data_IF_754996721359
#
_entry.id   IF_754996721359
#
_cell.length_a   1.000
_cell.length_b   1.000
_cell.length_c   1.000
_cell.angle_alpha   90.00
_cell.angle_beta   90.00
_cell.angle_gamma   90.00
#
_symmetry.space_group_name_H-M   'P 1'
#
loop_
_entity.id
_entity.type
_entity.pdbx_description
1 polymer ?
#
# COMPACT_ATOMS: atom_id res chain seq x y z
N UNK A 1 -10.14 -10.71 15.63
CA UNK A 1 -9.73 -10.12 14.92
C UNK A 1 -8.46 -9.19 14.98
N UNK A 2 -7.06 -9.42 14.65
CA UNK A 2 -6.53 -8.23 14.62
C UNK A 2 -6.33 -7.83 13.59
N UNK A 3 -6.97 -6.74 13.74
CA UNK A 3 -6.79 -5.56 12.82
C UNK A 3 -5.58 -4.94 12.07
N UNK A 4 -4.62 -6.24 11.35
CA UNK A 4 -3.40 -5.57 10.40
C UNK A 4 -3.40 -4.29 10.03
N UNK A 5 -2.52 -3.63 10.44
CA UNK A 5 -1.41 -2.52 9.67
C UNK A 5 -1.53 -2.73 8.04
N UNK A 6 -1.79 -2.46 7.04
CA UNK A 6 -1.71 -2.30 6.20
C UNK A 6 -1.11 -3.64 5.59
N UNK A 7 -1.67 -4.48 5.02
CA UNK A 7 -1.64 -5.77 4.83
C UNK A 7 -0.31 -5.42 3.40
N UNK A 8 0.72 -5.81 3.28
CA UNK A 8 1.49 -5.76 2.34
C UNK A 8 2.05 -6.98 2.02
N UNK A 9 2.08 -7.37 0.55
CA UNK A 9 2.30 -8.73 0.19
C UNK A 9 3.56 -8.46 -1.51
N UNK A 10 4.63 -8.98 -1.31
CA UNK A 10 5.49 -9.08 -2.19
C UNK A 10 5.52 -9.90 -3.30
N UNK A 11 5.40 -9.01 -4.77
CA UNK A 11 5.62 -10.08 -5.92
C UNK A 11 6.50 -9.25 -6.80
N UNK A 12 8.06 -9.80 -6.98
CA UNK A 12 8.80 -9.43 -7.34
C UNK A 12 9.11 -8.39 -7.08
N UNK A 13 9.14 -6.84 -8.66
CA UNK A 13 9.61 -5.95 -7.80
C UNK A 13 8.19 -4.73 -7.70
N UNK A 14 6.60 -5.78 -7.24
CA UNK A 14 5.62 -5.03 -7.06
C UNK A 14 5.13 -5.48 -5.90
N UNK A 15 4.32 -4.34 -4.99
CA UNK A 15 4.17 -4.65 -3.87
C UNK A 15 2.49 -4.43 -3.93
N UNK A 16 1.79 -5.72 -3.41
CA UNK A 16 0.20 -5.53 -3.27
C UNK A 16 -0.01 -4.82 -1.84
N UNK A 17 -0.52 -3.83 -1.69
CA UNK A 17 -0.65 -2.63 -0.74
C UNK A 17 -2.41 -3.01 -0.19
N UNK A 18 -2.81 -3.66 0.81
CA UNK A 18 -4.00 -3.90 1.28
C UNK A 18 -4.27 -2.58 2.26
N UNK A 19 -5.55 -1.76 2.17
CA UNK A 19 -5.91 -0.82 2.88
C UNK A 19 -7.50 -0.92 3.16
N UNK A 20 -8.21 0.05 4.14
CA UNK A 20 -9.66 -0.02 4.31
C UNK A 20 -10.32 0.33 3.00
N UNK A 21 -9.69 0.99 2.37
CA UNK A 21 -10.60 1.41 0.93
C UNK A 21 -10.19 0.90 -0.26
N UNK A 22 -9.93 0.03 -0.48
CA UNK A 22 -9.19 -0.76 -1.76
C UNK A 22 -7.38 -1.32 -1.70
N UNK A 23 -7.17 -1.53 -3.01
CA UNK A 23 -5.76 -2.76 -3.28
C UNK A 23 -5.45 -1.27 -4.27
N UNK A 24 -3.93 -1.49 -4.17
CA UNK A 24 -3.04 -1.06 -4.90
C UNK A 24 -2.15 -1.84 -4.82
N UNK A 25 -1.73 -1.78 -6.15
CA UNK A 25 -0.17 -2.43 -7.12
C UNK A 25 0.76 -0.92 -7.02
N UNK A 26 2.39 -1.36 -5.98
CA UNK A 26 3.04 -0.35 -6.20
C UNK A 26 4.13 -0.61 -6.74
N UNK A 27 5.18 -0.02 -7.73
CA UNK A 27 6.11 -0.35 -8.21
C UNK A 27 7.17 -0.26 -6.85
N UNK A 28 8.58 -0.86 -6.72
CA UNK A 28 9.26 -1.33 -5.65
C UNK A 28 9.74 0.04 -4.88
N UNK A 29 10.00 0.86 -6.54
CA UNK A 29 11.18 2.46 -6.58
C UNK A 29 9.79 3.24 -5.84
N UNK A 30 8.48 3.21 -6.19
CA UNK A 30 7.77 3.97 -5.18
C UNK A 30 6.89 3.82 -3.47
N UNK A 31 7.33 2.37 -3.75
CA UNK A 31 6.98 1.84 -2.26
C UNK A 31 8.05 2.33 -1.48
N UNK A 32 9.49 1.96 -1.85
CA UNK A 32 10.33 2.30 -0.98
C UNK A 32 10.53 4.05 -1.14
N UNK A 33 10.29 4.73 -1.98
CA UNK A 33 9.57 6.27 -1.16
C UNK A 33 8.82 6.09 -0.12
N UNK A 34 8.27 5.65 -0.27
CA UNK A 34 6.62 5.96 0.67
C UNK A 34 6.99 5.30 1.78
N UNK A 35 7.92 4.22 2.41
CA UNK A 35 8.02 3.51 3.14
C UNK A 35 8.87 4.03 4.45
N UNK A 36 8.33 4.03 5.48
CA UNK A 36 8.67 4.47 7.23
C UNK A 36 10.31 4.34 7.00
N UNK A 37 10.87 5.09 6.95
CA UNK A 37 12.66 5.05 7.54
C UNK A 37 12.22 4.52 8.97
N UNK A 38 12.27 3.56 9.44
CA UNK A 38 12.15 3.17 10.87
C UNK A 38 11.68 4.14 11.94
N UNK A 39 10.95 4.93 11.45
CA UNK A 39 10.51 5.92 12.61
C UNK A 39 8.78 6.20 13.14
N UNK A 40 8.62 5.88 12.08
CA UNK A 40 6.82 5.55 11.89
C UNK A 40 6.22 6.49 11.30
N UNK A 41 6.95 7.40 10.71
CA UNK A 41 6.37 8.35 9.57
C UNK A 41 6.65 7.93 8.34
N UNK A 42 5.58 7.79 7.71
CA UNK A 42 5.54 7.84 5.75
C UNK A 42 5.38 9.21 5.45
N UNK A 43 6.40 9.40 4.41
CA UNK A 43 6.82 10.72 3.71
C UNK A 43 5.99 10.57 1.76
N UNK A 44 5.76 11.37 1.79
CA UNK A 44 5.57 11.71 0.28
C UNK A 44 5.67 13.24 -0.06
N UNK A 45 6.31 12.77 -1.42
CA UNK A 45 6.57 14.53 -2.17
C UNK A 45 5.36 15.46 -1.78
N UNK A 46 5.69 16.69 -1.75
CA UNK A 46 4.71 18.31 -1.84
C UNK A 46 3.88 17.40 -2.94
N UNK A 47 4.10 17.65 -3.99
CA UNK A 47 3.65 17.97 -5.19
C UNK A 47 2.17 16.77 -5.08
N UNK A 48 2.03 16.03 -4.22
CA UNK A 48 1.35 15.45 -4.42
C UNK A 48 0.01 15.17 -3.58
N UNK A 49 -0.05 16.36 -2.83
CA UNK A 49 -0.61 17.02 -2.06
C UNK A 49 -2.01 17.70 -2.86
N UNK A 50 -0.89 18.50 -4.03
CA UNK A 50 -1.77 19.37 -4.94
C UNK A 50 -2.90 19.52 -5.68
N UNK A 51 -4.28 19.11 -5.37
CA UNK A 51 -4.93 19.02 -6.31
C UNK A 51 -4.86 20.57 -7.36
N UNK A 52 -4.89 20.16 -8.63
CA UNK A 52 -4.30 21.52 -9.79
C UNK A 52 -5.50 22.30 -9.77
N UNK A 53 -6.31 22.60 -8.85
CA UNK A 53 -7.60 23.12 -9.03
C UNK A 53 -7.13 24.42 -7.66
N UNK A 54 -7.18 25.81 -8.28
CA UNK A 54 -7.51 26.99 -7.80
C UNK A 54 -6.38 27.46 -6.90
N UNK A 55 -6.90 29.21 -6.91
CA UNK A 55 -5.82 30.24 -6.73
C UNK A 55 -5.73 30.28 -4.48
N UNK A 56 -5.46 29.24 -3.99
CA UNK A 56 -4.97 29.58 -3.08
C UNK A 56 -4.62 27.83 -2.24
N UNK A 57 -3.77 27.13 -3.04
CA UNK A 57 -2.81 26.19 -2.40
C UNK A 57 -2.92 26.16 -1.06
N UNK A 58 -3.47 25.41 -0.37
CA UNK A 58 -3.22 25.53 1.00
C UNK A 58 -1.74 25.05 1.82
N UNK A 59 -0.87 26.25 2.27
CA UNK A 59 0.81 26.37 2.48
C UNK A 59 0.87 24.94 3.08
N UNK A 60 1.09 23.54 2.54
CA UNK A 60 1.80 22.25 3.30
C UNK A 60 3.34 23.09 4.34
N UNK A 61 2.91 23.80 5.30
CA UNK A 61 3.75 24.14 6.35
C UNK A 61 4.38 22.92 7.35
N UNK A 62 5.97 23.14 7.24
CA UNK A 62 6.62 22.08 8.17
C UNK A 62 6.19 22.72 9.90
N UNK A 63 5.51 21.92 10.99
CA UNK A 63 5.34 22.68 12.04
C UNK A 63 6.55 22.95 13.07
N UNK A 64 7.73 22.38 12.53
CA UNK A 64 8.67 22.62 13.26
C UNK A 64 9.39 23.43 12.49
N UNK A 65 9.90 23.79 11.85
CA UNK A 65 10.62 25.17 11.11
C UNK A 65 9.68 25.77 10.44
N UNK A 66 8.43 25.86 10.58
CA UNK A 66 7.64 27.00 10.04
C UNK A 66 7.90 27.20 8.60
N UNK A 67 8.63 26.60 8.09
CA UNK A 67 8.85 26.67 6.21
C UNK A 67 8.03 26.18 5.64
N UNK A 68 7.57 26.53 4.41
CA UNK A 68 6.77 25.71 3.40
C UNK A 68 7.50 24.91 2.85
N UNK A 69 6.96 23.67 2.25
CA UNK A 69 7.64 22.85 1.83
C UNK A 69 7.55 23.19 0.84
N UNK A 70 8.87 22.85 -0.41
CA UNK A 70 8.94 22.97 -1.51
C UNK A 70 7.68 21.82 -2.47
N UNK A 71 7.81 22.16 -4.05
CA UNK A 71 6.81 20.74 -4.69
C UNK A 71 7.58 19.77 -4.21
N UNK A 72 9.45 19.21 -4.28
CA UNK A 72 9.73 18.44 -4.63
C UNK A 72 9.99 18.17 -2.98
N UNK A 73 9.77 18.48 -2.21
CA UNK A 73 10.53 18.06 -0.78
C UNK A 73 9.40 16.70 -0.46
N UNK A 74 10.03 15.75 0.67
CA UNK A 74 9.41 14.74 1.12
C UNK A 74 8.77 15.60 2.55
N UNK A 75 7.43 15.62 2.56
CA UNK A 75 6.82 15.58 4.06
C UNK A 75 6.16 14.58 4.39
N UNK A 76 5.83 14.27 5.84
CA UNK A 76 4.95 13.36 6.67
C UNK A 76 3.64 14.22 7.50
N UNK A 77 2.51 13.85 7.13
CA UNK A 77 1.43 14.50 7.61
C UNK A 77 1.29 14.36 8.82
N UNK A 78 0.99 15.18 9.89
CA UNK A 78 0.61 15.13 11.61
C UNK A 78 -0.73 14.71 11.33
N UNK A 79 -2.12 15.03 10.73
CA UNK A 79 -2.97 14.38 10.53
C UNK A 79 -4.28 13.82 9.13
N UNK A 80 -5.34 13.67 9.24
CA UNK A 80 -5.60 13.12 7.61
C UNK A 80 -5.96 14.60 7.04
N UNK A 81 -6.24 15.65 7.93
CA UNK A 81 -6.75 16.79 7.12
C UNK A 81 -5.32 17.49 6.59
N UNK A 82 -3.95 16.46 7.10
CA UNK A 82 -2.84 17.23 6.72
C UNK A 82 -2.70 18.78 7.03
N UNK A 83 -3.24 19.43 8.12
CA UNK A 83 -3.15 20.74 8.43
C UNK A 83 -1.62 20.92 8.92
N UNK A 84 -0.75 20.34 9.04
CA UNK A 84 0.27 20.32 9.45
C UNK A 84 1.13 19.06 8.76
N UNK A 85 2.48 19.79 8.64
CA UNK A 85 3.54 18.25 7.86
C UNK A 85 4.74 18.14 8.85
N UNK A 86 5.94 17.36 8.37
CA UNK A 86 7.11 17.18 8.88
C UNK A 86 7.96 17.48 8.39
N UNK A 87 8.55 18.09 7.87
CA UNK A 87 9.63 18.21 6.71
C UNK A 87 10.85 17.22 6.92
N UNK A 88 11.62 16.57 5.67
CA UNK A 88 12.37 15.46 6.25
C UNK A 88 13.35 15.95 7.15
N UNK A 89 13.94 17.08 7.13
CA UNK A 89 14.97 17.79 7.91
C UNK A 89 14.41 17.96 9.37
N UNK A 90 13.30 17.81 9.51
CA UNK A 90 12.66 18.06 11.12
C UNK A 90 12.64 16.71 11.54
N UNK A 91 12.12 15.84 10.68
CA UNK A 91 12.03 14.13 11.09
C UNK A 91 13.45 13.85 11.60
N UNK A 92 14.58 14.32 10.65
CA UNK A 92 15.90 13.82 11.00
C UNK A 92 16.18 14.58 12.65
N UNK A 93 15.94 15.46 12.89
CA UNK A 93 16.24 16.54 13.59
C UNK A 93 15.40 15.87 15.01
N UNK A 94 14.42 15.27 14.72
CA UNK A 94 13.52 14.93 15.96
C UNK A 94 13.95 13.42 16.12
N UNK A 95 14.97 12.73 15.67
CA UNK A 95 15.45 11.56 15.92
C UNK A 95 16.32 11.27 16.98
N UNK A 96 17.31 12.59 16.75
CA UNK A 96 18.66 12.82 17.42
C UNK A 96 18.42 13.36 18.55
N UNK A 97 17.42 14.23 19.26
CA UNK A 97 16.66 14.83 20.29
C UNK A 97 16.21 13.48 21.03
N UNK A 98 17.20 13.44 22.65
CA UNK A 98 17.01 13.07 23.89
C UNK A 98 15.50 12.83 24.20
N UNK A 99 14.67 14.15 24.13
CA UNK A 99 13.06 14.30 24.90
C UNK A 99 12.39 13.91 23.75
N UNK A 100 12.01 12.55 23.65
CA UNK A 100 10.90 11.98 22.99
C UNK A 100 9.51 12.18 22.67
N UNK A 101 8.93 13.65 22.88
CA UNK A 101 7.94 13.80 22.92
C UNK A 101 7.14 14.49 21.63
N UNK A 102 6.24 13.41 21.39
CA UNK A 102 5.78 13.26 20.30
C UNK A 102 5.12 14.65 19.67
N UNK A 103 5.68 15.07 18.20
CA UNK A 103 4.97 16.04 17.68
C UNK A 103 3.49 15.82 17.24
N UNK A 104 2.81 16.79 17.67
CA UNK A 104 1.52 16.07 17.44
C UNK A 104 0.25 17.53 15.99
N UNK A 105 -0.94 17.55 15.64
CA UNK A 105 -1.20 18.11 15.13
C UNK A 105 -2.23 18.71 15.65
N UNK A 106 -2.11 20.20 16.15
CA UNK A 106 -2.33 21.04 17.28
C UNK A 106 -4.54 21.03 16.93
N UNK A 107 -4.40 21.29 15.78
CA UNK A 107 -6.22 20.73 15.68
C UNK A 107 -6.98 19.34 15.72
N UNK A 108 -6.06 18.71 15.34
CA UNK A 108 -6.99 16.73 15.41
C UNK A 108 -6.24 16.11 16.82
N UNK A 109 -7.09 15.82 17.70
CA UNK A 109 -6.89 15.13 18.71
C UNK A 109 -6.46 13.13 18.37
N UNK A 110 -5.80 13.18 17.29
CA UNK A 110 -5.36 12.03 16.24
C UNK A 110 -3.76 11.68 16.66
N UNK A 111 -4.01 10.03 18.05
CA UNK A 111 -2.39 10.03 18.14
C UNK A 111 -2.08 9.21 16.64
N UNK A 112 -0.71 9.62 16.63
CA UNK A 112 0.05 8.87 15.38
C UNK A 112 0.27 7.79 15.91
N UNK A 113 0.38 7.46 17.01
CA UNK A 113 0.96 5.67 17.64
C UNK A 113 -0.55 4.52 17.14
N UNK A 114 -1.63 5.26 16.68
CA UNK A 114 -2.33 4.70 16.62
C UNK A 114 -1.99 3.92 14.94
N UNK A 115 -2.39 2.51 15.05
CA UNK A 115 -2.17 1.72 14.05
C UNK A 115 -3.37 1.71 12.79
N UNK A 116 -4.22 2.28 13.09
CA UNK A 116 -5.45 2.58 12.39
C UNK A 116 -5.27 3.77 11.74
N UNK A 117 -4.72 4.95 12.81
CA UNK A 117 -4.20 5.99 12.07
C UNK A 117 -3.38 5.98 10.88
N UNK A 118 -2.02 5.15 11.29
CA UNK A 118 -1.42 4.86 10.16
C UNK A 118 -1.64 4.47 9.08
N UNK A 119 -2.69 3.13 9.55
CA UNK A 119 -3.43 2.83 8.24
C UNK A 119 -4.08 3.66 7.16
N UNK A 120 -4.51 4.50 7.45
CA UNK A 120 -5.54 5.41 6.70
C UNK A 120 -4.69 6.31 6.65
N UNK A 121 -3.35 7.29 7.60
CA UNK A 121 -2.55 7.73 6.48
C UNK A 121 -1.87 7.51 4.97
N UNK A 122 -1.50 6.17 5.53
CA UNK A 122 -1.14 5.64 3.80
C UNK A 122 -1.68 4.95 2.96
N UNK A 123 -3.24 5.05 3.27
CA UNK A 123 -4.54 5.25 2.37
C UNK A 123 -4.92 6.28 1.50
N UNK A 124 -4.79 7.37 2.39
CA UNK A 124 -4.55 8.97 1.68
C UNK A 124 -3.58 9.15 1.33
N UNK A 125 -2.32 8.92 0.98
CA UNK A 125 -1.38 9.39 0.58
C UNK A 125 -0.89 8.32 -0.59
N UNK A 126 -1.29 7.00 -0.95
CA UNK A 126 -1.19 6.42 -1.58
C UNK A 126 -2.63 6.79 -2.90
N UNK A 127 -3.66 7.86 -2.15
CA UNK A 127 -5.04 8.11 -3.26
C UNK A 127 -4.29 9.13 -3.52
N UNK A 128 -3.44 9.81 -3.18
CA UNK A 128 -3.00 11.21 -3.44
C UNK A 128 -2.06 11.02 -4.48
N UNK A 129 -1.33 9.95 -4.50
CA UNK A 129 -0.38 9.60 -5.92
C UNK A 129 -1.42 9.21 -6.92
N UNK A 130 -0.72 10.19 -8.00
CA UNK A 130 -1.19 9.70 -9.33
C UNK A 130 -1.13 8.37 -10.07
N UNK A 131 -2.31 8.14 -10.05
CA UNK A 131 -2.09 6.43 -10.26
C UNK A 131 -3.34 5.67 -11.51
N UNK A 132 -3.31 4.70 -11.67
CA UNK A 132 -4.07 4.43 -13.02
C UNK A 132 -5.39 3.30 -11.84
N UNK A 133 -6.60 3.44 -13.08
CA UNK A 133 -7.11 2.38 -12.13
C UNK A 133 -7.56 1.35 -13.04
N UNK A 134 -7.30 -0.39 -12.32
CA UNK A 134 -7.29 -1.40 -13.71
C UNK A 134 -8.67 -2.02 -13.48
N UNK A 135 -9.27 -1.73 -14.11
CA UNK A 135 -11.00 -2.97 -13.78
C UNK A 135 -10.56 -4.26 -14.21
N UNK A 136 -9.37 -4.62 -14.86
CA UNK A 136 -8.87 -6.36 -14.96
C UNK A 136 -7.21 -6.38 -14.98
N UNK A 137 -7.72 -7.44 -14.06
CA UNK A 137 -5.67 -7.44 -13.94
C UNK A 137 -5.91 -9.38 -14.12
N UNK A 138 -5.06 -10.08 -14.87
CA UNK A 138 -4.66 -11.44 -14.72
C UNK A 138 -3.40 -11.03 -14.17
N UNK A 139 -3.40 -12.11 -12.91
CA UNK A 139 -2.77 -12.30 -12.08
C UNK A 139 -1.09 -13.55 -12.69
N UNK A 140 -0.21 -13.18 -12.42
CA UNK A 140 0.84 -13.71 -13.21
C UNK A 140 2.47 -13.40 -12.20
N UNK A 141 2.79 -14.40 -12.23
CA UNK A 141 4.16 -14.71 -11.18
C UNK A 141 5.31 -13.10 -11.69
N UNK A 142 5.46 -13.27 -12.57
CA UNK A 142 6.08 -12.33 -13.74
C UNK A 142 5.80 -10.82 -13.47
N UNK A 143 4.66 -10.28 -12.98
CA UNK A 143 3.81 -9.50 -13.37
C UNK A 143 4.63 -8.30 -12.96
N UNK A 144 4.47 -7.00 -13.27
CA UNK A 144 5.65 -5.98 -12.86
C UNK A 144 4.15 -4.62 -12.75
N UNK A 145 4.17 -3.65 -11.80
CA UNK A 145 3.61 -2.45 -11.79
C UNK A 145 4.69 -1.33 -12.86
N UNK A 146 4.23 -0.74 -13.32
CA UNK A 146 5.18 0.65 -13.75
C UNK A 146 4.97 1.76 -12.97
N UNK A 147 3.54 1.78 -12.91
CA UNK A 147 3.26 2.61 -11.65
C UNK A 147 2.14 2.47 -10.84
N UNK A 148 2.08 3.46 -10.25
CA UNK A 148 1.00 3.03 -8.65
C UNK A 148 -0.75 2.54 -9.56
N UNK A 149 -1.05 1.46 -9.53
CA UNK A 149 -2.25 1.05 -9.74
C UNK A 149 -3.00 0.67 -9.04
N UNK A 150 -4.57 1.60 -8.88
CA UNK A 150 -5.40 0.98 -8.10
C UNK A 150 -5.99 -0.02 -8.33
N UNK A 151 -6.67 -0.84 -7.84
CA UNK A 151 -7.55 -2.38 -8.16
C UNK A 151 -9.12 -1.67 -7.22
N UNK A 152 -9.76 -1.39 -7.71
CA UNK A 152 -11.68 -1.09 -7.13
C UNK A 152 -12.08 -2.26 -6.95
N UNK A 153 -12.77 -2.60 -6.32
CA UNK A 153 -13.82 -3.98 -5.67
C UNK A 153 -14.45 -4.39 -6.80
N UNK A 154 -14.43 -3.75 -7.88
CA UNK A 154 -15.21 -4.41 -8.84
C UNK A 154 -14.19 -5.12 -10.17
N UNK A 155 -12.56 -4.72 -9.95
CA UNK A 155 -11.83 -5.24 -10.89
C UNK A 155 -11.89 -6.74 -10.69
N UNK A 156 -11.81 -7.07 -11.66
CA UNK A 156 -11.52 -8.59 -12.35
C UNK A 156 -10.43 -9.02 -12.03
N UNK A 157 -9.73 -9.83 -11.37
CA UNK A 157 -8.57 -10.59 -11.13
C UNK A 157 -8.69 -11.81 -11.63
N UNK A 158 -7.84 -12.28 -12.58
CA UNK A 158 -7.95 -13.78 -12.84
C UNK A 158 -6.63 -14.26 -12.41
N UNK A 159 -7.16 -15.56 -12.41
CA UNK A 159 -6.18 -16.48 -11.65
C UNK A 159 -6.09 -18.07 -12.24
N UNK A 160 -5.28 -18.54 -12.94
CA UNK A 160 -5.37 -19.31 -13.94
C UNK A 160 -3.40 -19.94 -13.69
N UNK A 161 -3.51 -21.54 -13.59
CA UNK A 161 -2.51 -22.18 -13.57
C UNK A 161 -1.27 -21.58 -12.73
N UNK A 162 -1.65 -20.65 -11.52
CA UNK A 162 -0.66 -20.47 -10.59
C UNK A 162 -0.97 -20.59 -9.47
N UNK A 163 0.62 -20.33 -8.72
CA UNK A 163 0.63 -20.71 -7.55
C UNK A 163 0.32 -19.55 -6.73
N UNK A 164 -0.45 -19.35 -5.44
CA UNK A 164 -0.65 -18.17 -5.35
C UNK A 164 -0.84 -18.17 -3.32
N UNK A 165 -0.10 -17.25 -2.95
CA UNK A 165 -0.10 -17.45 -1.51
C UNK A 165 -1.47 -17.17 -1.14
N UNK A 166 -1.97 -18.40 0.26
CA UNK A 166 -3.07 -17.65 1.15
C UNK A 166 -3.55 -16.59 1.47
N UNK A 167 -2.25 -15.85 1.67
CA UNK A 167 -2.64 -14.40 2.00
C UNK A 167 -2.72 -13.89 0.94
N UNK A 168 -2.23 -13.64 -0.20
CA UNK A 168 -2.60 -12.99 -1.35
C UNK A 168 -4.70 -13.38 -1.84
N UNK A 169 -3.99 -14.79 -2.20
CA UNK A 169 -6.02 -14.96 -2.35
C UNK A 169 -6.94 -14.91 -1.47
N UNK A 170 -6.51 -15.06 -0.12
CA UNK A 170 -7.91 -14.19 1.00
C UNK A 170 -8.59 -12.47 0.86
N UNK A 171 -7.03 -12.38 0.40
CA UNK A 171 -7.08 -10.60 0.51
C UNK A 171 -7.52 -10.21 -0.76
N UNK A 172 -7.55 -10.76 -2.15
CA UNK A 172 -8.09 -10.28 -3.48
C UNK A 172 -9.57 -11.04 -3.33
N UNK A 173 -9.74 -11.92 -2.94
CA UNK A 173 -11.43 -12.38 -2.31
C UNK A 173 -11.96 -11.37 -2.10
N UNK A 174 -11.64 -11.30 -0.62
CA UNK A 174 -12.12 -10.06 0.03
C UNK A 174 -12.49 -8.60 -0.44
N UNK A 175 -11.90 -8.06 -1.87
CA UNK A 175 -11.57 -6.81 -1.91
C UNK A 175 -11.44 -6.62 -3.66
N UNK A 176 -11.71 -7.60 -4.37
CA UNK A 176 -11.80 -7.86 -6.28
C UNK A 176 -12.57 -8.76 -6.36
N UNK A 177 -13.20 -8.61 -7.57
CA UNK A 177 -14.06 -10.07 -8.05
C UNK A 177 -12.86 -10.60 -8.52
N UNK A 178 -12.43 -11.84 -7.68
CA UNK A 178 -11.72 -13.06 -8.17
C UNK A 178 -12.28 -14.20 -9.00
N UNK A 179 -11.54 -14.09 -10.21
CA UNK A 179 -11.96 -15.47 -11.05
C UNK A 179 -11.05 -16.46 -11.48
N UNK A 180 -11.50 -18.17 -11.41
CA UNK A 180 -10.47 -19.05 -11.38
C UNK A 180 -10.69 -19.52 -12.84
N UNK A 181 -10.28 -19.19 -13.59
CA UNK A 181 -10.49 -19.93 -15.21
C UNK A 181 -9.60 -21.38 -15.06
N UNK A 182 -8.92 -21.82 -14.67
CA UNK A 182 -8.01 -22.99 -14.33
C UNK A 182 -7.87 -23.45 -13.17
N UNK A 183 -6.75 -23.81 -12.89
CA UNK A 183 -6.40 -24.65 -11.56
C UNK A 183 -5.65 -23.58 -11.10
N UNK A 184 -5.69 -23.17 -9.24
CA UNK A 184 -5.11 -22.43 -8.80
C UNK A 184 -4.23 -23.35 -7.52
N UNK A 185 -3.08 -23.08 -7.20
CA UNK A 185 -2.27 -23.66 -6.26
C UNK A 185 -2.14 -22.92 -5.16
N UNK A 186 -2.41 -22.89 -3.81
CA UNK A 186 -2.63 -22.24 -2.57
C UNK A 186 -1.60 -22.78 -1.76
N UNK A 187 -0.45 -21.92 -1.41
CA UNK A 187 0.53 -22.21 -0.20
C UNK A 187 0.50 -21.20 0.71
N UNK A 188 1.22 -21.73 1.73
CA UNK A 188 1.34 -21.01 3.40
C UNK A 188 2.02 -19.72 2.39
N UNK A 189 1.42 -18.59 3.27
CA UNK A 189 2.95 -17.74 3.04
C UNK A 189 3.50 -17.05 4.12
N UNK A 190 4.78 -17.09 3.41
CA UNK A 190 5.84 -16.92 4.42
C UNK A 190 6.54 -15.46 4.17
N UNK A 191 6.81 -14.70 5.33
CA UNK A 191 7.34 -13.32 5.03
C UNK A 191 8.55 -13.24 3.64
N UNK A 192 9.16 -14.08 3.55
CA UNK A 192 10.46 -14.22 2.60
C UNK A 192 9.82 -14.37 1.54
N UNK A 193 9.01 -14.87 1.35
CA UNK A 193 8.81 -15.68 -0.55
C UNK A 193 7.66 -14.45 -0.88
N UNK A 194 7.68 -14.46 -2.18
CA UNK A 194 6.78 -13.69 -3.25
C UNK A 194 5.23 -14.46 -3.04
N UNK A 195 4.39 -13.53 -2.78
CA UNK A 195 2.83 -13.87 -3.05
C UNK A 195 1.82 -14.43 -3.89
N UNK A 196 3.37 -14.96 -5.36
CA UNK A 196 3.05 -15.47 -6.69
C UNK A 196 4.18 -15.91 -7.20
N UNK A 197 3.78 -17.35 -7.63
CA UNK A 197 4.93 -18.00 -8.03
C UNK A 197 4.56 -19.02 -9.01
N UNK A 198 5.68 -19.36 -10.05
CA UNK A 198 5.71 -20.38 -11.12
C UNK A 198 5.97 -21.60 -10.62
N UNK A 199 6.59 -22.06 -9.56
CA UNK A 199 6.54 -23.47 -9.04
C UNK A 199 6.28 -22.89 -7.99
N UNK A 200 6.50 -24.19 -6.70
CA UNK A 200 6.44 -24.83 -5.70
C UNK A 200 8.15 -25.40 -5.54
N UNK A 201 8.86 -25.13 -4.66
CA UNK A 201 10.04 -25.94 -4.28
C UNK A 201 9.41 -27.79 -3.56
N UNK A 202 10.20 -28.93 -3.99
CA UNK A 202 10.21 -29.84 -3.79
C UNK A 202 10.13 -29.90 -1.86
N UNK A 203 10.33 -28.55 -1.09
CA UNK A 203 10.35 -28.77 0.52
C UNK A 203 9.11 -27.81 1.05
N UNK A 204 8.68 -27.71 0.33
CA UNK A 204 7.52 -26.99 0.91
C UNK A 204 6.38 -27.59 1.25
N UNK A 205 5.55 -27.27 2.02
CA UNK A 205 4.48 -27.83 2.31
C UNK A 205 3.44 -28.30 1.16
N UNK A 206 2.53 -29.63 0.96
CA UNK A 206 2.00 -29.93 -0.07
C UNK A 206 1.12 -28.74 -0.22
N UNK A 207 0.83 -28.18 -1.38
CA UNK A 207 -0.27 -27.33 -1.23
C UNK A 207 -1.34 -27.92 -2.13
N UNK A 208 -2.63 -26.38 -1.77
CA UNK A 208 -4.15 -27.23 -1.35
C UNK A 208 -3.99 -26.39 -2.78
N UNK A 209 -4.46 -27.31 -4.34
CA UNK A 209 -5.12 -27.14 -5.25
C UNK A 209 -7.12 -26.80 -4.97
N UNK A 210 -6.94 -25.46 -5.92
CA UNK A 210 -8.63 -25.57 -6.48
C UNK A 210 -8.85 -25.55 -7.82
N UNK A 211 -9.11 -26.34 -7.93
CA UNK A 211 -10.00 -26.48 -9.87
C UNK A 211 -11.15 -26.31 -10.34
N UNK A 212 -11.89 -25.35 -11.14
CA UNK A 212 -13.32 -25.17 -11.66
C UNK A 212 -13.31 -26.34 -12.68
N UNK A 213 -14.17 -26.71 -12.48
CA UNK A 213 -14.38 -28.12 -14.01
C UNK A 213 -15.67 -27.39 -14.08
N UNK A 214 -15.67 -26.87 -15.38
CA UNK A 214 -17.16 -26.94 -15.84
C UNK A 214 -17.55 -28.02 -16.46
N UNK A 215 -19.17 -28.24 -15.51
CA UNK A 215 -19.69 -29.79 -15.96
C UNK A 215 -20.67 -28.85 -17.16
N UNK A 216 -20.62 -29.13 -18.21
CA UNK A 216 -20.83 -29.25 -20.04
C UNK A 216 -22.29 -29.77 -19.37
N UNK A 217 -23.07 -29.03 -19.27
CA UNK A 217 -24.28 -29.46 -19.42
C UNK A 217 -24.64 -30.11 -21.22
N UNK A 218 -24.28 -31.08 -21.20
CA UNK A 218 -25.17 -31.82 -22.23
C UNK A 218 -26.48 -31.63 -22.67
#
# INVERSE_FOLDING_TARGET
>A
METRVARILKLGNTFFVFINRGVFLVPQSEYERIRQRDNGYVCLKRKNFSEETDRDTERVICIVCHEEAALEDFVAPLCRQMHFVLCRECIEYLKKRTNKKEVVCPYCKEKKSDKVYQEEIIGILFSLIPHQTLLFLELRPDMEAETVTRLPRETRVILSNVYVSDALFFQLLGRTAVEITNRVFLFRHYNSLDCCLEELDAGTDKPLSISVSTLARR
#
